data_IF_700404261619
#
_entry.id   IF_700404261619
#
_cell.length_a   1.000
_cell.length_b   1.000
_cell.length_c   1.000
_cell.angle_alpha   90.00
_cell.angle_beta   90.00
_cell.angle_gamma   90.00
#
_symmetry.space_group_name_H-M   'P 1'
#
loop_
_entity.id
_entity.type
_entity.pdbx_description
1 polymer ?
#
# COMPACT_ATOMS: atom_id res chain seq x y z
N UNK A 1 31.05 -28.07 7.25
CA UNK A 1 30.80 -26.42 6.45
C UNK A 1 28.99 -27.21 6.01
N UNK A 2 28.04 -26.31 6.39
CA UNK A 2 26.59 -26.81 5.87
C UNK A 2 26.70 -26.41 4.73
N UNK A 3 26.31 -27.04 3.87
CA UNK A 3 26.06 -26.94 2.48
C UNK A 3 24.39 -26.01 2.39
N UNK A 4 24.61 -24.68 2.23
CA UNK A 4 23.30 -23.87 2.21
C UNK A 4 22.87 -24.19 0.84
N UNK A 5 21.87 -25.14 0.94
CA UNK A 5 20.99 -25.06 -0.42
C UNK A 5 20.05 -23.82 -0.34
N UNK A 6 20.93 -23.20 -1.38
CA UNK A 6 19.61 -22.10 -2.25
C UNK A 6 18.28 -22.49 -2.95
N UNK A 7 17.31 -21.66 -2.39
CA UNK A 7 16.13 -21.92 -2.03
C UNK A 7 16.24 -22.28 -4.02
N UNK A 8 15.00 -23.27 -4.20
CA UNK A 8 14.50 -23.36 -5.45
C UNK A 8 13.78 -21.52 -6.04
N UNK A 9 14.24 -21.55 -7.61
CA UNK A 9 13.44 -20.14 -7.96
C UNK A 9 12.05 -20.79 -8.26
N UNK A 10 11.04 -19.97 -7.78
CA UNK A 10 9.50 -20.26 -8.62
C UNK A 10 9.01 -19.09 -9.49
N UNK A 11 8.38 -19.96 -10.95
CA UNK A 11 7.66 -19.16 -11.40
C UNK A 11 6.03 -18.26 -10.69
N UNK A 12 6.61 -17.25 -9.80
CA UNK A 12 5.05 -17.04 -9.21
C UNK A 12 4.43 -16.06 -9.92
N UNK A 13 3.14 -16.79 -10.32
CA UNK A 13 2.02 -15.64 -11.21
C UNK A 13 1.01 -16.27 -9.72
N UNK A 14 0.95 -15.38 -8.90
CA UNK A 14 0.01 -14.89 -7.78
C UNK A 14 -1.45 -15.05 -8.85
N UNK A 15 -2.33 -15.88 -8.16
CA UNK A 15 -3.88 -15.82 -8.10
C UNK A 15 -4.80 -15.17 -7.26
N UNK A 16 -4.34 -14.63 -6.11
CA UNK A 16 -4.81 -13.72 -5.31
C UNK A 16 -3.68 -12.45 -4.76
N UNK A 17 -4.44 -11.43 -4.21
CA UNK A 17 -3.67 -10.38 -3.43
C UNK A 17 -2.78 -11.33 -2.32
N UNK A 18 -3.14 -11.70 -1.53
CA UNK A 18 -2.61 -12.74 -0.31
C UNK A 18 -1.25 -13.49 -0.82
N UNK A 19 -1.23 -14.08 -2.04
CA UNK A 19 -0.66 -15.14 -2.80
C UNK A 19 0.52 -14.12 -3.02
N UNK A 20 0.40 -13.28 -3.31
CA UNK A 20 1.54 -11.71 -4.28
C UNK A 20 1.86 -11.56 -3.11
N UNK A 21 1.41 -11.43 -1.84
CA UNK A 21 2.11 -10.61 -0.39
C UNK A 21 2.14 -9.26 -0.80
N UNK A 22 2.45 -8.15 0.80
CA UNK A 22 2.73 -7.11 0.41
C UNK A 22 4.04 -6.48 0.34
N UNK A 23 4.10 -5.28 -0.10
CA UNK A 23 5.43 -4.60 -0.66
C UNK A 23 6.17 -3.78 0.85
N UNK A 24 7.21 -4.95 1.32
CA UNK A 24 8.09 -4.54 2.58
C UNK A 24 9.32 -2.70 2.06
N UNK A 25 9.13 -2.07 2.49
CA UNK A 25 9.93 -0.89 2.63
C UNK A 25 11.78 -1.26 3.05
N UNK A 26 12.18 -2.53 2.49
CA UNK A 26 13.26 -2.67 3.14
C UNK A 26 14.31 -1.41 2.62
N UNK A 27 15.26 -1.49 3.31
CA UNK A 27 16.58 -0.86 3.07
C UNK A 27 17.59 -1.22 2.33
N UNK A 28 17.68 -2.43 2.33
CA UNK A 28 18.53 -3.40 2.50
C UNK A 28 18.64 -3.85 0.48
N UNK A 29 19.66 -3.28 -0.34
CA UNK A 29 19.08 -3.01 -1.85
C UNK A 29 19.12 -4.51 -2.50
N UNK A 30 19.66 -5.41 -1.89
CA UNK A 30 18.84 -6.94 -1.92
C UNK A 30 18.02 -7.23 -1.89
N UNK A 31 17.14 -6.49 -1.18
CA UNK A 31 15.47 -6.74 -0.71
C UNK A 31 14.76 -6.28 -1.23
N UNK A 32 15.25 -5.05 -2.07
CA UNK A 32 14.58 -4.42 -3.06
C UNK A 32 13.02 -4.60 -3.93
N UNK A 33 11.79 -4.30 -3.68
CA UNK A 33 11.22 -5.07 -4.11
C UNK A 33 10.12 -6.15 -3.19
N UNK A 34 10.66 -6.74 -2.41
CA UNK A 34 10.71 -7.43 -1.48
C UNK A 34 9.19 -7.86 -1.21
N UNK A 35 8.47 -8.73 -1.00
CA UNK A 35 6.85 -8.98 -0.47
C UNK A 35 7.02 -10.11 0.36
N UNK A 36 6.11 -9.34 1.65
CA UNK A 36 6.09 -10.21 2.73
C UNK A 36 4.76 -11.05 2.83
N UNK A 37 4.44 -12.16 2.50
CA UNK A 37 2.62 -12.92 2.85
C UNK A 37 2.89 -13.86 4.12
N UNK A 38 1.39 -13.94 4.74
CA UNK A 38 1.58 -15.36 5.21
C UNK A 38 1.12 -16.29 4.50
N UNK A 39 2.93 -17.56 5.05
CA UNK A 39 2.81 -18.69 4.28
C UNK A 39 1.92 -19.67 5.03
N UNK A 40 2.33 -21.22 4.40
CA UNK A 40 1.43 -21.81 4.83
C UNK A 40 2.10 -22.18 7.01
N UNK A 41 0.84 -22.64 7.44
CA UNK A 41 1.23 -22.67 9.17
C UNK A 41 0.92 -21.66 9.83
N UNK A 42 1.00 -20.49 8.71
CA UNK A 42 0.89 -18.96 9.42
C UNK A 42 2.25 -18.28 9.90
N UNK A 43 3.59 -19.10 8.79
CA UNK A 43 4.44 -18.16 9.49
C UNK A 43 5.10 -17.30 8.24
N UNK A 44 5.34 -16.02 9.12
CA UNK A 44 5.82 -15.04 7.61
C UNK A 44 6.29 -15.57 6.47
N UNK A 45 6.56 -15.58 5.38
CA UNK A 45 7.57 -15.38 3.99
C UNK A 45 7.64 -14.38 3.46
N UNK A 46 9.13 -14.29 2.98
CA UNK A 46 9.44 -13.16 1.81
C UNK A 46 9.50 -13.77 0.59
N UNK A 47 8.84 -13.06 -0.45
CA UNK A 47 8.80 -12.96 -2.02
C UNK A 47 10.13 -12.52 -2.23
N UNK A 48 11.12 -12.74 -2.60
CA UNK A 48 12.18 -11.87 -2.98
C UNK A 48 12.27 -11.37 -4.86
N UNK A 49 12.57 -10.72 -5.06
CA UNK A 49 12.68 -10.53 -6.41
C UNK A 49 14.05 -11.69 -6.93
N UNK A 50 14.22 -12.25 -7.88
CA UNK A 50 15.30 -12.89 -8.41
C UNK A 50 16.50 -12.07 -8.35
N UNK A 51 17.50 -11.58 -7.45
CA UNK A 51 18.88 -10.88 -7.29
C UNK A 51 19.91 -10.73 -8.79
N UNK A 52 19.70 -12.04 -9.50
CA UNK A 52 20.34 -11.96 -10.93
C UNK A 52 19.97 -11.08 -11.86
N UNK A 53 18.25 -10.52 -11.26
CA UNK A 53 17.79 -9.54 -12.27
C UNK A 53 16.93 -10.78 -13.42
N UNK A 54 17.12 -12.31 -13.36
CA UNK A 54 16.04 -12.89 -14.07
C UNK A 54 14.95 -12.94 -14.05
N UNK A 55 14.31 -13.91 -14.53
CA UNK A 55 12.95 -13.97 -14.04
C UNK A 55 12.66 -14.86 -13.29
N UNK A 56 10.91 -14.86 -12.42
CA UNK A 56 11.33 -15.45 -11.38
C UNK A 56 11.32 -14.95 -10.20
N UNK A 57 10.82 -15.66 -8.84
CA UNK A 57 11.46 -14.89 -7.63
C UNK A 57 11.64 -16.15 -6.62
N UNK A 58 12.90 -15.90 -5.47
CA UNK A 58 12.73 -16.65 -4.22
C UNK A 58 11.35 -16.67 -3.50
N UNK A 59 10.82 -17.21 -2.81
CA UNK A 59 10.25 -17.64 -1.44
C UNK A 59 11.04 -18.08 -1.01
N UNK A 60 11.09 -17.33 0.55
CA UNK A 60 12.20 -17.82 1.64
C UNK A 60 11.73 -17.10 3.05
N UNK A 61 12.04 -18.04 3.99
CA UNK A 61 12.20 -17.54 5.18
C UNK A 61 13.13 -16.89 5.69
N UNK A 62 12.81 -15.92 7.22
CA UNK A 62 13.73 -14.97 7.59
C UNK A 62 15.45 -15.34 7.76
N UNK A 63 15.39 -16.52 7.69
CA UNK A 63 16.64 -17.58 7.92
C UNK A 63 17.28 -17.64 6.75
N UNK A 64 16.45 -17.57 5.56
CA UNK A 64 16.89 -17.83 4.18
C UNK A 64 17.43 -16.43 4.11
N UNK A 65 16.65 -15.52 4.07
CA UNK A 65 17.53 -13.95 3.70
C UNK A 65 18.82 -14.05 4.28
N UNK A 66 19.07 -14.20 5.70
CA UNK A 66 20.39 -14.17 5.98
C UNK A 66 21.80 -14.82 4.89
N UNK A 67 21.66 -15.64 4.31
CA UNK A 67 22.02 -16.39 3.20
C UNK A 67 22.61 -15.52 1.63
N UNK A 68 20.91 -14.74 1.65
CA UNK A 68 21.20 -13.91 0.41
C UNK A 68 21.93 -12.71 0.91
N UNK A 69 21.84 -12.08 1.56
CA UNK A 69 22.24 -10.20 1.98
C UNK A 69 22.61 -9.97 3.48
N UNK A 70 23.07 -9.50 4.01
CA UNK A 70 23.17 -9.20 5.79
C UNK A 70 21.97 -7.86 5.55
N UNK A 71 21.06 -7.96 6.47
CA UNK A 71 20.24 -7.11 6.58
C UNK A 71 20.38 -5.82 7.82
N UNK A 72 19.87 -4.53 7.13
CA UNK A 72 20.07 -3.52 8.07
C UNK A 72 19.32 -4.01 9.52
N UNK A 73 19.57 -3.27 10.45
CA UNK A 73 18.91 -2.95 11.75
C UNK A 73 17.44 -3.04 11.53
N UNK A 74 17.27 -1.43 10.50
CA UNK A 74 15.85 -1.14 10.26
C UNK A 74 14.95 -2.45 9.75
N UNK A 75 15.57 -3.44 8.69
CA UNK A 75 14.53 -4.59 8.09
C UNK A 75 14.43 -5.69 9.16
N UNK A 76 15.55 -5.56 9.81
CA UNK A 76 15.52 -6.79 10.70
C UNK A 76 14.58 -6.61 11.87
N UNK A 77 14.30 -5.32 12.50
CA UNK A 77 13.81 -4.89 13.48
C UNK A 77 12.15 -4.91 12.82
N UNK A 78 11.83 -4.53 11.59
CA UNK A 78 10.42 -4.33 10.39
C UNK A 78 10.65 -6.06 10.51
N UNK A 79 10.95 -6.71 9.93
CA UNK A 79 10.52 -8.45 10.03
C UNK A 79 10.19 -9.14 11.09
N UNK A 80 10.76 -8.60 12.52
CA UNK A 80 10.29 -9.38 13.72
C UNK A 80 9.48 -8.66 14.06
N UNK A 81 8.57 -7.49 13.80
CA UNK A 81 7.59 -6.76 14.34
C UNK A 81 6.23 -7.53 12.95
N UNK A 82 6.49 -7.68 11.37
CA UNK A 82 5.85 -8.20 10.70
C UNK A 82 5.42 -9.59 11.19
N UNK A 83 6.91 -10.84 11.74
CA UNK A 83 6.48 -12.06 12.42
C UNK A 83 5.34 -12.07 13.80
N UNK A 84 4.93 -11.20 14.13
CA UNK A 84 4.01 -10.82 15.16
C UNK A 84 2.51 -10.67 15.23
N UNK A 85 2.67 -10.37 13.52
CA UNK A 85 0.75 -9.88 12.93
C UNK A 85 0.19 -11.23 12.74
N UNK A 86 -0.80 -11.26 12.83
CA UNK A 86 -1.76 -12.61 13.00
C UNK A 86 -2.08 -12.73 11.35
N UNK A 87 -2.06 -11.80 10.29
CA UNK A 87 -2.16 -11.79 9.18
C UNK A 87 -1.89 -10.05 8.61
N UNK A 88 -0.83 -10.91 7.64
CA UNK A 88 0.01 -9.23 6.82
C UNK A 88 -0.56 -8.88 5.89
N UNK A 89 -1.33 -7.92 5.51
CA UNK A 89 -1.91 -7.29 4.81
C UNK A 89 -1.24 -4.98 4.78
N UNK A 90 -2.17 -4.48 3.64
CA UNK A 90 -1.03 -3.45 3.24
C UNK A 90 -1.10 -2.39 4.62
N UNK A 91 -2.18 -2.45 5.40
CA UNK A 91 -2.58 -1.17 6.57
C UNK A 91 -1.20 -1.74 7.34
N UNK A 92 -1.56 -2.98 7.83
CA UNK A 92 -0.64 -3.42 8.85
C UNK A 92 0.69 -3.33 8.43
N UNK A 93 1.27 -3.91 7.66
CA UNK A 93 1.97 -3.48 7.43
C UNK A 93 2.78 -1.62 7.37
N UNK A 94 2.02 -0.93 6.80
CA UNK A 94 2.78 0.37 6.46
C UNK A 94 2.32 1.24 7.93
N UNK A 95 1.70 0.58 9.08
CA UNK A 95 1.51 1.03 10.44
C UNK A 95 2.62 0.36 11.08
N UNK A 96 3.18 -0.70 10.93
CA UNK A 96 4.23 -1.48 11.59
C UNK A 96 5.56 -0.91 10.80
N UNK A 97 5.78 -0.27 9.80
CA UNK A 97 6.33 0.11 9.19
C UNK A 97 7.44 1.74 8.90
N UNK A 98 6.00 2.42 9.44
CA UNK A 98 5.84 3.64 10.20
C UNK A 98 6.41 3.87 11.77
N UNK A 99 5.88 2.69 12.54
CA UNK A 99 6.11 2.73 13.69
C UNK A 99 7.68 2.51 13.80
N UNK A 100 8.31 1.60 13.13
CA UNK A 100 9.68 0.86 13.12
C UNK A 100 10.53 2.34 12.71
N UNK A 101 10.59 2.94 11.57
CA UNK A 101 11.03 3.82 11.00
C UNK A 101 10.81 5.61 11.79
N UNK A 102 9.97 5.57 12.68
CA UNK A 102 9.74 6.60 13.75
C UNK A 102 10.58 6.21 14.57
N UNK A 103 11.57 5.26 15.88
CA UNK A 103 12.49 4.81 16.17
C UNK A 103 14.07 5.20 15.83
N UNK A 104 13.85 5.82 14.49
CA UNK A 104 15.19 6.67 14.00
C UNK A 104 16.16 5.97 13.47
N UNK A 105 16.00 4.09 12.97
CA UNK A 105 16.90 3.30 12.89
C UNK A 105 17.47 3.41 10.72
N UNK A 106 16.30 4.40 10.43
CA UNK A 106 16.39 5.05 9.40
C UNK A 106 16.84 6.16 8.79
N UNK A 107 17.37 6.73 10.19
CA UNK A 107 17.74 8.16 10.14
C UNK A 107 16.88 9.08 10.64
N UNK A 108 17.50 10.22 11.01
CA UNK A 108 16.74 11.13 12.19
C UNK A 108 15.30 11.96 11.27
N UNK A 109 15.53 12.17 10.00
CA UNK A 109 15.02 13.18 8.48
C UNK A 109 13.59 11.85 8.82
N UNK A 110 14.13 10.63 8.45
CA UNK A 110 13.03 9.62 8.10
C UNK A 110 12.37 9.49 9.11
N UNK A 111 12.91 9.67 10.50
CA UNK A 111 11.77 9.30 11.71
C UNK A 111 11.03 11.06 12.09
N UNK A 112 11.01 11.75 11.68
CA UNK A 112 10.78 13.48 11.81
C UNK A 112 9.56 13.25 10.60
N UNK A 113 10.06 13.03 9.09
CA UNK A 113 8.84 12.92 8.29
C UNK A 113 7.95 12.02 8.52
N UNK A 114 8.43 10.62 9.24
CA UNK A 114 6.85 9.18 9.67
C UNK A 114 6.39 9.57 10.54
N UNK A 115 6.63 11.05 11.87
CA UNK A 115 6.06 11.43 12.62
C UNK A 115 5.05 12.41 12.33
N UNK A 116 5.15 12.81 11.51
CA UNK A 116 3.74 13.87 10.46
C UNK A 116 3.13 13.05 10.09
N UNK A 117 3.17 12.02 9.16
CA UNK A 117 2.92 11.22 8.42
C UNK A 117 1.57 10.37 9.64
N UNK A 118 2.47 10.00 10.71
CA UNK A 118 1.54 9.35 11.61
C UNK A 118 0.33 10.31 12.35
N UNK A 119 0.74 11.48 12.56
CA UNK A 119 -0.12 12.87 13.24
C UNK A 119 -1.10 12.46 11.71
N UNK A 120 -0.77 12.90 10.74
CA UNK A 120 -1.84 12.94 9.11
C UNK A 120 -2.58 12.31 9.00
N UNK A 121 -2.56 10.91 9.05
CA UNK A 121 -2.93 9.72 9.11
C UNK A 121 -3.99 9.68 10.29
N UNK A 122 -3.82 10.03 11.89
CA UNK A 122 -4.81 10.04 12.82
C UNK A 122 -5.94 11.14 12.59
N UNK A 123 -5.40 12.07 12.23
CA UNK A 123 -6.08 13.72 11.49
C UNK A 123 -7.26 13.01 10.49
N UNK A 124 -7.08 12.24 9.85
CA UNK A 124 -7.89 11.45 8.89
C UNK A 124 -8.91 10.49 9.12
N UNK A 125 -7.88 9.65 9.97
CA UNK A 125 -9.19 8.85 10.75
C UNK A 125 -10.10 9.26 11.69
N UNK A 126 -9.98 10.16 12.28
CA UNK A 126 -10.92 10.85 13.49
C UNK A 126 -11.91 11.82 12.34
N UNK A 127 -11.33 12.05 11.32
CA UNK A 127 -12.05 12.97 10.04
C UNK A 127 -13.11 11.82 9.51
N UNK A 128 -12.66 11.21 8.94
CA UNK A 128 -13.14 9.88 8.56
C UNK A 128 -14.48 9.66 9.43
N UNK A 129 -14.50 9.07 10.90
CA UNK A 129 -15.29 8.85 11.70
C UNK A 129 -16.42 9.60 11.87
N UNK A 130 -15.86 11.13 12.04
CA UNK A 130 -16.88 12.51 12.36
C UNK A 130 -17.59 12.13 11.03
N UNK A 131 -17.30 12.54 9.60
CA UNK A 131 -18.18 12.21 8.75
C UNK A 131 -19.12 11.39 8.40
N UNK A 132 -18.79 10.11 8.81
CA UNK A 132 -19.15 8.88 8.76
C UNK A 132 -20.50 9.08 9.54
N UNK A 133 -20.41 9.41 10.75
CA UNK A 133 -21.07 9.46 11.90
C UNK A 133 -22.68 10.50 11.35
N UNK A 134 -21.96 11.85 11.31
CA UNK A 134 -22.63 13.07 10.47
C UNK A 134 -23.50 12.37 9.50
N UNK A 135 -22.83 11.45 8.41
CA UNK A 135 -23.65 11.50 7.19
C UNK A 135 -24.80 10.27 7.63
N UNK A 136 -24.68 9.25 8.47
CA UNK A 136 -25.65 8.49 9.36
C UNK A 136 -26.57 9.19 10.22
N UNK A 137 -26.28 10.39 11.06
CA UNK A 137 -27.32 11.35 11.54
C UNK A 137 -28.33 11.82 10.23
N UNK A 138 -27.70 12.37 9.37
CA UNK A 138 -28.55 13.44 8.84
C UNK A 138 -29.07 12.23 7.71
N UNK A 139 -29.20 10.83 7.63
CA UNK A 139 -29.73 10.23 6.93
C UNK A 139 -30.95 9.55 7.52
N UNK A 140 -30.51 9.39 8.70
CA UNK A 140 -31.82 8.44 10.16
C UNK A 140 -32.85 9.59 10.74
N UNK A 141 -32.07 10.87 11.04
CA UNK A 141 -33.02 12.13 11.28
C UNK A 141 -33.22 13.12 10.26
N UNK A 142 -33.63 12.71 9.23
CA UNK A 142 -34.08 14.24 7.95
C UNK A 142 -34.01 15.49 8.38
N UNK A 143 -35.76 14.86 8.99
CA UNK A 143 -35.89 15.92 9.45
C UNK A 143 -35.42 17.32 10.28
N UNK A 144 -34.66 16.54 10.72
CA UNK A 144 -33.48 18.13 11.92
C UNK A 144 -34.17 18.30 13.55
N UNK A 145 -34.94 17.15 13.74
CA UNK A 145 -35.76 17.39 14.99
C UNK A 145 -34.55 17.42 15.87
N UNK A 146 -33.08 16.63 15.94
CA UNK A 146 -32.19 17.17 16.33
C UNK A 146 -31.23 18.05 16.03
N UNK A 147 -31.50 18.57 14.77
CA UNK A 147 -30.65 20.42 14.48
C UNK A 147 -29.33 19.89 13.94
N UNK A 148 -28.77 20.84 13.07
CA UNK A 148 -27.55 20.60 12.06
C UNK A 148 -26.71 19.95 13.11
N UNK A 149 -25.90 18.58 12.41
CA UNK A 149 -24.66 18.58 13.06
C UNK A 149 -23.70 18.95 13.03
N UNK A 150 -22.30 19.46 13.98
CA UNK A 150 -21.37 20.49 13.51
C UNK A 150 -20.10 18.83 13.17
N UNK A 151 -19.23 18.97 12.58
CA UNK A 151 -18.15 17.99 12.24
C UNK A 151 -17.46 18.07 13.25
N UNK A 152 -17.56 18.68 14.05
CA UNK A 152 -16.53 18.85 15.63
C UNK A 152 -17.14 17.81 16.54
N UNK A 153 -15.99 17.43 16.96
CA UNK A 153 -16.19 16.28 18.31
C UNK A 153 -16.17 16.81 19.40
N UNK A 154 -17.82 16.70 20.10
CA UNK A 154 -17.72 17.14 21.37
C UNK A 154 -18.55 16.68 22.11
N UNK A 155 -18.51 16.71 23.64
CA UNK A 155 -19.16 15.62 24.19
C UNK A 155 -21.19 15.11 23.74
N UNK A 156 -21.47 16.70 23.94
CA UNK A 156 -23.00 16.82 22.80
C UNK A 156 -23.04 15.72 21.64
N UNK A 157 -21.94 15.92 20.72
CA UNK A 157 -22.02 15.53 19.36
C UNK A 157 -22.16 13.81 19.76
N UNK A 158 -20.79 13.61 20.53
CA UNK A 158 -20.98 12.04 21.13
C UNK A 158 -22.19 11.41 21.68
N UNK A 159 -22.79 11.91 22.49
CA UNK A 159 -24.26 11.76 23.22
C UNK A 159 -25.34 11.61 22.27
N UNK A 160 -25.03 12.66 21.21
CA UNK A 160 -26.54 12.54 20.08
C UNK A 160 -26.39 11.31 19.12
N UNK A 161 -25.02 10.39 18.83
CA UNK A 161 -24.31 9.48 18.22
C UNK A 161 -24.78 8.44 18.81
N UNK A 162 -24.16 8.49 20.40
CA UNK A 162 -25.10 6.86 20.53
C UNK A 162 -26.36 6.97 21.29
N UNK A 163 -27.35 7.88 21.19
CA UNK A 163 -28.13 8.29 21.38
C UNK A 163 -29.40 7.37 19.81
N UNK A 164 -28.79 7.90 19.20
CA UNK A 164 -28.63 7.77 17.41
C UNK A 164 -28.44 5.73 17.84
N UNK A 165 -27.63 5.67 17.85
CA UNK A 165 -27.21 3.72 17.76
C UNK A 165 -27.88 3.25 18.55
N UNK A 166 -28.31 3.48 19.74
CA UNK A 166 -28.83 3.02 20.53
C UNK A 166 -30.63 2.73 20.00
N UNK A 167 -31.72 3.61 19.35
CA UNK A 167 -32.43 4.08 18.78
C UNK A 167 -32.65 3.13 17.15
N UNK A 168 -31.71 3.06 16.78
CA UNK A 168 -31.39 2.41 15.31
C UNK A 168 -30.87 0.94 15.50
N UNK A 169 -30.08 0.47 16.76
CA UNK A 169 -30.02 -0.72 16.85
C UNK A 169 -30.92 -2.16 16.65
N UNK A 170 -32.38 -1.59 17.60
CA UNK A 170 -33.30 -2.92 16.92
C UNK A 170 -33.75 -2.88 15.39
N UNK A 171 -33.57 -2.32 14.69
CA UNK A 171 -33.92 -2.10 13.31
C UNK A 171 -33.07 -3.10 12.93
N UNK A 172 -31.80 -3.06 12.94
CA UNK A 172 -30.18 -3.71 12.87
C UNK A 172 -30.33 -5.55 13.18
N UNK A 173 -30.91 -5.79 14.51
CA UNK A 173 -31.27 -7.22 15.04
C UNK A 173 -29.54 -7.23 15.72
N UNK A 174 -28.87 -6.12 15.99
CA UNK A 174 -28.04 -6.06 17.13
C UNK A 174 -27.94 -4.93 18.35
N UNK A 175 -26.96 -5.44 19.11
CA UNK A 175 -26.41 -4.53 20.39
C UNK A 175 -25.91 -2.73 19.76
N UNK A 176 -26.36 -1.93 20.33
CA UNK A 176 -25.66 -0.20 20.06
C UNK A 176 -24.49 -0.48 19.90
N UNK A 177 -23.59 -1.32 20.88
CA UNK A 177 -22.03 -1.58 21.15
C UNK A 177 -21.66 -2.17 19.54
N UNK A 178 -21.88 -3.30 18.86
CA UNK A 178 -22.29 -3.61 17.64
C UNK A 178 -21.91 -2.83 16.62
N UNK A 179 -23.20 -1.65 16.06
CA UNK A 179 -22.80 -0.90 15.62
C UNK A 179 -21.72 0.88 15.66
N UNK A 180 -21.62 0.43 17.32
CA UNK A 180 -20.99 1.49 17.22
C UNK A 180 -19.15 1.08 16.93
N UNK A 181 -18.78 0.04 17.80
CA UNK A 181 -17.06 -0.53 17.10
C UNK A 181 -17.73 -1.07 15.54
N UNK A 182 -18.78 -0.91 14.77
CA UNK A 182 -18.85 -1.09 13.04
C UNK A 182 -18.32 0.02 12.48
N UNK A 183 -19.09 1.41 13.39
CA UNK A 183 -18.22 2.31 12.96
C UNK A 183 -16.85 2.96 12.49
N UNK A 184 -16.30 2.23 14.17
CA UNK A 184 -15.36 2.80 14.15
C UNK A 184 -13.99 1.83 13.20
N UNK A 185 -14.56 0.29 13.27
CA UNK A 185 -13.87 -0.39 12.05
C UNK A 185 -13.62 0.48 10.98
N UNK A 186 -15.14 0.86 10.09
CA UNK A 186 -15.76 1.52 9.03
C UNK A 186 -14.42 2.77 8.67
N UNK A 187 -14.67 3.78 10.15
CA UNK A 187 -13.72 4.73 10.04
C UNK A 187 -12.40 4.68 9.79
N UNK A 188 -11.82 3.70 10.57
CA UNK A 188 -10.12 3.51 10.14
C UNK A 188 -10.27 2.46 8.74
N UNK A 189 -11.02 1.76 8.27
CA UNK A 189 -10.57 1.19 6.99
C UNK A 189 -10.86 1.96 5.62
N UNK A 190 -11.73 3.19 5.90
CA UNK A 190 -12.62 4.07 5.03
C UNK A 190 -11.56 5.62 4.78
N UNK A 191 -11.01 5.68 6.26
CA UNK A 191 -9.75 6.93 6.15
C UNK A 191 -9.13 6.93 5.03
N UNK A 192 -8.46 5.70 4.73
CA UNK A 192 -7.33 6.11 3.39
C UNK A 192 -7.77 6.61 2.39
N UNK A 193 -9.52 6.02 1.37
CA UNK A 193 -9.92 6.07 0.79
C UNK A 193 -10.30 7.92 0.42
N UNK A 194 -10.86 8.51 1.64
CA UNK A 194 -11.14 9.53 1.86
C UNK A 194 -13.10 9.19 1.60
N UNK A 195 -13.67 10.33 2.66
CA UNK A 195 -15.47 10.20 2.31
C UNK A 195 -16.29 10.85 1.62
N UNK A 196 -15.38 11.75 1.16
CA UNK A 196 -15.89 12.36 0.13
C UNK A 196 -15.67 12.70 -1.38
N UNK A 197 -16.29 12.80 -2.25
CA UNK A 197 -15.21 13.04 -3.67
C UNK A 197 -13.95 13.64 -3.81
N UNK A 198 -14.14 14.77 -3.40
CA UNK A 198 -13.16 15.76 -3.11
C UNK A 198 -11.90 15.44 -1.81
N UNK A 199 -12.55 14.45 -1.24
CA UNK A 199 -10.93 14.38 -0.32
C UNK A 199 -9.70 14.08 -0.57
N UNK A 200 -8.91 15.30 -1.10
CA UNK A 200 -7.45 14.94 -1.59
C UNK A 200 -6.85 14.70 -0.70
N UNK A 201 -7.27 15.13 0.73
CA UNK A 201 -6.08 14.96 2.09
C UNK A 201 -6.07 13.07 2.14
N UNK A 202 -7.24 12.57 2.31
CA UNK A 202 -7.12 11.29 2.22
C UNK A 202 -5.68 10.56 1.27
N UNK A 203 -5.21 9.04 2.03
CA UNK A 203 -3.66 9.11 1.36
C UNK A 203 -4.01 8.22 -0.04
N UNK A 204 -5.05 7.52 -0.32
CA UNK A 204 -5.05 7.03 -1.81
C UNK A 204 -5.16 8.09 -2.58
N UNK A 205 -6.11 8.79 -2.50
CA UNK A 205 -6.42 10.10 -3.40
C UNK A 205 -4.55 10.83 -3.73
N UNK A 206 -4.18 11.00 -2.44
CA UNK A 206 -2.78 11.47 -2.85
C UNK A 206 -1.89 10.72 -3.30
N UNK A 207 -2.11 9.43 -3.12
CA UNK A 207 -1.39 8.32 -4.33
C UNK A 207 -1.41 8.75 -5.68
N UNK A 208 -2.57 8.09 -6.16
CA UNK A 208 -2.92 8.47 -7.22
C UNK A 208 -2.60 9.38 -8.00
N UNK A 209 -2.86 10.74 -7.66
CA UNK A 209 -2.23 12.43 -7.82
C UNK A 209 -0.93 12.32 -8.39
N UNK A 210 0.04 11.56 -7.11
CA UNK A 210 1.64 11.57 -7.10
C UNK A 210 1.95 10.38 -8.28
N UNK A 211 1.10 9.28 -8.62
CA UNK A 211 1.67 7.89 -9.32
C UNK A 211 1.51 8.63 -10.98
N UNK A 212 0.43 9.46 -10.67
CA UNK A 212 0.38 10.21 -12.48
C UNK A 212 0.74 11.59 -13.01
N UNK A 213 1.78 12.55 -11.75
CA UNK A 213 2.64 12.89 -12.05
C UNK A 213 3.63 12.11 -12.67
N UNK A 214 4.17 11.39 -11.87
CA UNK A 214 5.53 10.62 -12.16
C UNK A 214 5.21 9.95 -13.76
N UNK A 215 4.04 9.48 -13.26
CA UNK A 215 3.60 8.91 -14.87
C UNK A 215 3.72 10.06 -16.41
N UNK A 216 3.68 10.95 -16.03
CA UNK A 216 3.86 11.80 -16.98
C UNK A 216 5.20 12.75 -17.05
N UNK A 217 5.80 12.56 -15.83
CA UNK A 217 7.28 13.16 -15.97
C UNK A 217 8.12 11.92 -16.57
N UNK A 218 7.89 10.67 -16.63
CA UNK A 218 8.39 9.57 -17.41
C UNK A 218 8.17 9.54 -18.64
N UNK A 219 7.25 9.92 -18.89
CA UNK A 219 6.66 10.25 -20.72
C UNK A 219 6.98 11.03 -21.44
N UNK A 220 6.91 12.28 -20.54
CA UNK A 220 7.81 13.52 -21.33
C UNK A 220 8.95 13.59 -21.22
N UNK A 221 10.16 12.66 -20.69
CA UNK A 221 11.27 12.51 -20.49
C UNK A 221 11.60 11.64 -21.54
N UNK A 222 10.75 10.23 -21.95
CA UNK A 222 10.92 9.28 -23.04
C UNK A 222 10.68 10.24 -24.36
N UNK A 223 9.85 11.17 -24.58
CA UNK A 223 9.56 11.47 -25.64
C UNK A 223 10.78 13.18 -25.76
N UNK A 224 11.58 12.99 -25.22
CA UNK A 224 12.27 14.17 -24.90
C UNK A 224 13.81 13.29 -25.36
N UNK A 225 13.49 12.06 -25.45
CA UNK A 225 15.00 11.03 -25.42
C UNK A 225 14.52 9.91 -26.61
N UNK A 226 13.60 10.14 -27.56
CA UNK A 226 12.82 9.07 -28.48
C UNK A 226 14.27 7.96 -29.13
N UNK A 227 15.17 8.19 -28.93
CA UNK A 227 16.78 7.59 -29.61
C UNK A 227 17.03 6.56 -28.69
N UNK A 228 16.70 6.82 -27.43
CA UNK A 228 17.44 5.79 -26.34
C UNK A 228 16.89 4.41 -26.40
N UNK A 229 17.90 3.61 -26.12
CA UNK A 229 17.46 1.56 -25.76
C UNK A 229 17.01 1.28 -24.77
N UNK A 230 16.55 2.14 -23.52
CA UNK A 230 15.68 2.12 -22.79
C UNK A 230 14.10 2.67 -22.94
N UNK A 231 13.65 2.86 -24.24
CA UNK A 231 12.67 3.66 -24.49
C UNK A 231 11.48 2.53 -23.98
N UNK A 232 11.99 1.26 -24.48
CA UNK A 232 10.54 -0.04 -24.45
C UNK A 232 10.58 -0.13 -23.27
N UNK A 233 11.59 0.09 -22.19
CA UNK A 233 11.70 -0.49 -20.96
C UNK A 233 10.58 0.72 -20.29
N UNK A 234 10.97 2.00 -20.44
CA UNK A 234 9.85 2.97 -20.08
C UNK A 234 8.51 2.68 -20.38
N UNK A 235 8.30 3.09 -21.58
CA UNK A 235 7.01 2.35 -22.14
C UNK A 235 6.25 0.98 -21.69
N UNK A 236 7.13 0.09 -20.60
CA UNK A 236 6.71 -0.81 -20.28
C UNK A 236 6.09 -0.63 -18.55
N UNK A 237 7.16 0.77 -17.94
CA UNK A 237 6.27 0.90 -16.87
C UNK A 237 5.20 1.88 -16.88
N UNK A 238 5.32 3.00 -18.05
CA UNK A 238 3.82 3.85 -18.18
C UNK A 238 2.90 2.41 -18.51
N UNK A 239 3.12 1.65 -18.89
CA UNK A 239 1.63 0.80 -19.12
C UNK A 239 1.03 0.26 -18.03
N UNK A 240 2.13 -0.32 -16.86
CA UNK A 240 1.68 -0.62 -15.45
C UNK A 240 1.12 0.67 -14.66
N UNK A 241 1.40 1.55 -14.80
CA UNK A 241 1.29 3.12 -13.87
C UNK A 241 0.00 3.39 -14.59
N UNK A 242 -0.40 2.94 -16.14
CA UNK A 242 -1.82 3.33 -16.60
C UNK A 242 -2.73 2.50 -16.28
N UNK A 243 -2.25 1.20 -16.28
CA UNK A 243 -3.38 -0.18 -15.69
C UNK A 243 -3.44 0.20 -13.99
N UNK A 244 -2.67 0.70 -13.32
CA UNK A 244 -2.55 0.50 -12.10
C UNK A 244 -3.81 1.76 -11.89
N UNK A 245 -3.51 3.12 -11.83
CA UNK A 245 -4.65 4.21 -12.15
C UNK A 245 -5.60 4.09 -12.55
N UNK A 246 -6.09 3.99 -13.84
CA UNK A 246 -7.00 3.59 -14.21
C UNK A 246 -8.05 2.12 -13.35
N UNK A 247 -7.37 1.05 -12.77
CA UNK A 247 -8.05 0.21 -12.03
C UNK A 247 -8.55 0.67 -10.97
N UNK A 248 -7.74 1.64 -9.88
CA UNK A 248 -7.72 2.33 -8.71
C UNK A 248 -8.19 3.49 -8.68
N UNK A 249 -8.48 4.05 -9.99
CA UNK A 249 -9.36 4.97 -10.16
C UNK A 249 -11.02 5.00 -10.05
N UNK A 250 -11.18 3.77 -10.67
CA UNK A 250 -12.41 3.19 -11.11
C UNK A 250 -12.99 2.39 -9.85
N UNK A 251 -12.48 1.74 -8.54
CA UNK A 251 -11.99 1.35 -8.06
C UNK A 251 -12.49 2.36 -6.60
N UNK A 252 -12.13 3.23 -6.30
CA UNK A 252 -11.84 4.24 -5.52
C UNK A 252 -13.56 5.27 -5.93
N UNK A 253 -13.71 5.74 -6.89
CA UNK A 253 -15.11 5.57 -7.19
C UNK A 253 -16.26 4.48 -7.15
N UNK A 254 -16.00 3.52 -6.95
CA UNK A 254 -16.79 2.61 -6.60
C UNK A 254 -16.83 2.42 -4.97
N UNK A 255 -16.05 2.15 -4.25
CA UNK A 255 -15.60 2.32 -3.00
C UNK A 255 -16.90 3.51 -2.25
N UNK A 256 -16.57 4.54 -2.67
CA UNK A 256 -16.77 6.27 -2.38
C UNK A 256 -18.20 6.17 -2.65
N UNK A 257 -18.64 5.40 -3.33
CA UNK A 257 -20.14 5.26 -3.68
C UNK A 257 -20.78 4.29 -2.74
N UNK A 258 -20.57 3.77 -1.96
CA UNK A 258 -20.85 2.99 -0.98
C UNK A 258 -21.31 3.64 0.29
N UNK A 259 -20.15 4.67 0.44
CA UNK A 259 -20.83 5.65 1.80
C UNK A 259 -21.78 6.73 1.07
N UNK A 260 -22.44 6.68 0.16
CA UNK A 260 -23.75 7.44 0.23
C UNK A 260 -25.05 6.86 1.03
N UNK A 261 -24.85 5.80 1.23
CA UNK A 261 -25.73 5.31 2.37
C UNK A 261 -24.88 4.55 3.53
N UNK A 262 -24.79 5.44 4.62
CA UNK A 262 -24.22 4.82 5.67
C UNK A 262 -25.13 3.94 6.60
N UNK A 263 -26.89 4.24 6.23
CA UNK A 263 -27.51 2.56 6.99
C UNK A 263 -27.56 1.45 6.34
N UNK A 264 -27.10 1.42 4.78
CA UNK A 264 -26.74 0.33 3.95
C UNK A 264 -25.95 -0.27 4.32
N UNK A 265 -24.97 0.44 4.37
CA UNK A 265 -23.58 0.31 4.74
C UNK A 265 -23.36 -0.68 6.30
N UNK A 266 -24.02 0.46 7.04
CA UNK A 266 -24.22 -0.52 8.50
C UNK A 266 -24.38 -1.99 8.27
N UNK A 267 -25.99 -1.92 7.84
CA UNK A 267 -26.62 -3.41 7.51
C UNK A 267 -25.49 -4.44 6.61
N UNK A 268 -24.71 -3.82 5.80
CA UNK A 268 -23.52 -4.94 5.52
C UNK A 268 -22.74 -5.53 6.54
N UNK A 269 -22.33 -4.24 6.94
CA UNK A 269 -21.46 -4.82 8.12
C UNK A 269 -22.17 -5.47 9.27
N UNK A 270 -23.03 -5.25 9.49
CA UNK A 270 -24.12 -6.45 10.73
C UNK A 270 -24.29 -7.83 9.65
N UNK A 271 -24.28 -7.95 8.86
CA UNK A 271 -24.11 -9.01 7.73
C UNK A 271 -22.99 -9.85 7.80
N UNK A 272 -21.72 -9.18 7.13
CA UNK A 272 -20.50 -9.31 7.03
C UNK A 272 -19.33 -8.17 6.91
N UNK A 273 -18.86 -8.04 8.57
CA UNK A 273 -18.06 -7.26 8.53
C UNK A 273 -16.83 -7.87 7.94
N UNK A 274 -16.41 -8.80 7.37
CA UNK A 274 -15.10 -9.01 7.08
C UNK A 274 -15.40 -8.64 5.67
N UNK A 275 -16.52 -8.83 4.70
CA UNK A 275 -16.68 -8.33 3.50
C UNK A 275 -16.91 -6.51 3.47
N UNK A 276 -17.20 -6.34 4.42
CA UNK A 276 -17.25 -5.03 4.31
C UNK A 276 -15.87 -4.15 4.37
N UNK A 277 -15.19 -4.50 5.23
CA UNK A 277 -13.67 -4.24 5.50
C UNK A 277 -12.89 -4.22 4.05
N UNK A 278 -12.82 -5.46 3.50
CA UNK A 278 -12.38 -6.16 2.52
C UNK A 278 -12.51 -5.29 1.19
N UNK A 279 -13.79 -4.83 1.46
CA UNK A 279 -13.89 -3.75 -0.35
C UNK A 279 -13.40 -2.45 0.54
N UNK A 280 -13.42 -2.06 1.53
CA UNK A 280 -12.65 -0.63 1.73
C UNK A 280 -10.84 -0.59 1.39
N UNK A 281 -10.40 -1.67 1.44
CA UNK A 281 -9.23 -2.22 1.72
C UNK A 281 -8.57 -2.47 0.22
N UNK A 282 -9.60 -2.72 -1.06
CA UNK A 282 -9.38 -2.91 -2.19
C UNK A 282 -7.97 -2.10 -2.82
N UNK A 283 -8.61 -1.13 -2.72
CA UNK A 283 -7.52 0.07 -2.91
C UNK A 283 -5.76 0.01 -2.77
N UNK A 284 -5.61 -0.64 -1.32
CA UNK A 284 -4.44 -0.59 -0.43
C UNK A 284 -4.06 -1.52 -1.02
N UNK A 285 -4.88 -2.74 -1.27
CA UNK A 285 -3.79 -3.96 -2.18
C UNK A 285 -3.78 -3.54 -3.75
N UNK A 286 -4.02 -2.89 -4.27
CA UNK A 286 -4.27 -2.90 -5.60
C UNK A 286 -3.10 -1.88 -6.02
N UNK A 287 -2.90 -0.95 -4.79
CA UNK A 287 -1.88 0.53 -4.93
C UNK A 287 -0.50 -0.25 -4.30
N UNK A 288 -0.30 -1.27 -3.62
CA UNK A 288 0.73 -1.62 -2.63
C UNK A 288 2.08 -2.00 -3.64
N UNK A 289 2.86 -1.35 -3.50
CA UNK A 289 4.32 -1.29 -3.96
C UNK A 289 4.33 -0.26 -4.83
N UNK A 290 3.84 0.98 -5.24
CA UNK A 290 3.50 1.65 -6.64
C UNK A 290 4.11 2.80 -5.91
N UNK A 291 4.35 3.29 -4.42
CA UNK A 291 5.01 4.19 -3.77
C UNK A 291 6.68 3.81 -4.13
N UNK A 292 6.99 3.16 -3.47
CA UNK A 292 8.21 2.47 -4.05
C UNK A 292 8.92 2.73 -5.57
N UNK A 293 8.11 2.06 -6.72
CA UNK A 293 8.20 2.58 -7.66
C UNK A 293 8.50 4.55 -7.73
N UNK A 294 7.67 4.56 -7.19
CA UNK A 294 7.43 6.51 -7.89
C UNK A 294 9.02 6.96 -7.58
N UNK A 295 9.00 6.32 -5.90
CA UNK A 295 10.38 6.84 -5.37
C UNK A 295 11.68 7.08 -5.90
N UNK A 296 11.78 5.38 -6.78
CA UNK A 296 13.20 5.60 -7.53
C UNK A 296 13.07 6.82 -8.36
N UNK A 297 11.92 7.14 -9.33
CA UNK A 297 12.19 8.04 -10.25
C UNK A 297 12.38 9.46 -10.21
N UNK A 298 11.24 10.30 -8.61
CA UNK A 298 11.20 11.21 -7.86
C UNK A 298 12.81 11.75 -8.16
N UNK A 299 13.60 11.34 -7.39
CA UNK A 299 14.98 12.07 -7.02
C UNK A 299 16.13 12.08 -8.17
N UNK A 300 15.70 11.41 -9.64
CA UNK A 300 16.44 11.04 -10.37
C UNK A 300 17.09 12.53 -11.18
N UNK A 301 17.70 13.46 -11.40
CA UNK A 301 17.91 14.86 -11.85
C UNK A 301 18.79 14.63 -13.33
N UNK A 302 19.28 13.23 -13.79
CA UNK A 302 20.20 13.47 -14.76
C UNK A 302 19.70 12.13 -15.57
N UNK A 303 19.69 12.53 -16.68
CA UNK A 303 19.77 11.26 -17.47
C UNK A 303 19.92 9.69 -17.11
N UNK A 304 21.23 9.78 -17.06
CA UNK A 304 22.03 9.04 -16.48
C UNK A 304 21.31 8.00 -15.31
N UNK A 305 21.20 8.86 -14.17
CA UNK A 305 20.20 8.19 -12.64
C UNK A 305 18.92 8.43 -13.43
N UNK A 306 18.07 8.47 -14.31
CA UNK A 306 16.79 8.40 -15.41
C UNK A 306 17.02 7.10 -15.86
N UNK A 307 17.79 6.84 -16.65
CA UNK A 307 18.25 5.57 -16.91
C UNK A 307 18.23 4.38 -15.86
N UNK A 308 19.07 4.50 -14.88
CA UNK A 308 19.33 3.65 -13.74
C UNK A 308 18.09 3.48 -13.05
N UNK A 309 17.07 4.50 -12.96
CA UNK A 309 15.55 4.32 -11.62
C UNK A 309 14.83 4.09 -12.63
N UNK A 310 14.71 3.88 -14.20
CA UNK A 310 13.78 2.94 -14.98
C UNK A 310 14.36 1.62 -15.47
N UNK A 311 15.49 1.28 -15.23
CA UNK A 311 16.05 -0.41 -14.48
C UNK A 311 15.73 -1.27 -13.40
N UNK A 312 15.97 -0.08 -12.64
CA UNK A 312 15.26 -0.68 -10.94
C UNK A 312 13.82 -0.89 -10.86
N UNK A 313 13.11 0.16 -11.67
CA UNK A 313 12.03 0.20 -11.56
C UNK A 313 10.97 -0.91 -12.16
N UNK A 314 11.21 -1.23 -13.52
CA UNK A 314 11.37 -2.39 -14.28
C UNK A 314 10.85 -3.81 -13.55
N UNK A 315 12.76 -3.60 -12.55
CA UNK A 315 12.40 -5.27 -11.84
C UNK A 315 11.72 -5.33 -10.64
N UNK A 316 11.07 -4.04 -10.01
CA UNK A 316 9.98 -4.09 -8.72
C UNK A 316 8.38 -3.41 -9.32
N UNK A 317 8.43 -3.50 -10.56
CA UNK A 317 6.64 -2.90 -11.04
C UNK A 317 5.93 -3.84 -10.61
N UNK A 318 4.88 -3.81 -9.41
CA UNK A 318 3.89 -4.57 -9.04
C UNK A 318 2.74 -5.25 -9.81
N UNK A 319 3.08 -6.88 -9.56
CA UNK A 319 2.73 -7.86 -10.71
C UNK A 319 0.95 -7.25 -9.98
N UNK A 320 -0.02 -7.59 -11.27
CA UNK A 320 -1.15 -8.05 -10.74
C UNK A 320 -1.93 -9.27 -10.60
N UNK A 321 -2.55 -9.36 -9.59
CA UNK A 321 -3.09 -11.17 -9.08
C UNK A 321 -4.32 -11.15 -9.92
N UNK A 322 -4.43 -12.36 -10.71
CA UNK A 322 -5.68 -13.03 -11.21
C UNK A 322 -7.22 -12.02 -10.39
N UNK A 323 -7.17 -12.20 -9.39
CA UNK A 323 -8.29 -11.55 -8.64
C UNK A 323 -8.97 -10.15 -9.42
N UNK A 324 -7.91 -9.59 -8.92
CA UNK A 324 -8.33 -7.94 -9.63
C UNK A 324 -9.51 -8.32 -10.61
N UNK A 325 -9.35 -9.07 -11.41
CA UNK A 325 -10.17 -9.35 -12.86
C UNK A 325 -12.02 -9.11 -11.80
N UNK A 326 -12.02 -10.10 -10.95
CA UNK A 326 -13.23 -10.05 -10.31
C UNK A 326 -13.66 -8.71 -9.53
N UNK A 327 -12.67 -8.21 -9.37
CA UNK A 327 -13.28 -6.31 -8.86
C UNK A 327 -13.58 -5.57 -9.57
N UNK A 328 -13.33 -5.75 -11.21
CA UNK A 328 -13.38 -4.59 -11.64
C UNK A 328 -13.98 -4.75 -13.03
N UNK A 329 -14.34 -6.30 -13.39
CA UNK A 329 -15.37 -6.51 -14.31
C UNK A 329 -14.46 -6.18 -15.82
N UNK A 330 -13.07 -5.93 -15.80
CA UNK A 330 -11.88 -5.45 -16.88
C UNK A 330 -11.20 -6.60 -17.02
N UNK A 331 -10.92 -7.01 -18.22
CA UNK A 331 -9.53 -7.99 -19.04
C UNK A 331 -8.23 -6.93 -18.32
N UNK A 332 -7.75 -7.76 -17.52
CA UNK A 332 -6.38 -7.25 -17.48
C UNK A 332 -5.48 -7.59 -18.29
N UNK A 333 -4.26 -7.06 -18.95
CA UNK A 333 -3.55 -7.63 -19.66
C UNK A 333 -2.16 -8.33 -19.30
N UNK A 334 -2.20 -9.46 -20.22
CA UNK A 334 -1.42 -11.06 -19.40
C UNK A 334 0.14 -10.44 -19.51
N UNK A 335 0.65 -9.48 -19.70
CA UNK A 335 1.99 -8.26 -19.38
C UNK A 335 2.09 -8.12 -18.00
N UNK A 336 0.84 -7.54 -17.47
CA UNK A 336 0.78 -6.99 -16.29
C UNK A 336 0.51 -8.05 -15.08
N UNK A 337 0.73 -9.25 -15.24
CA UNK A 337 0.21 -10.59 -14.66
C UNK A 337 1.38 -11.19 -15.03
N UNK A 338 2.77 -10.92 -15.35
CA UNK A 338 3.55 -11.46 -15.69
C UNK A 338 4.99 -10.86 -14.62
N UNK A 339 6.13 -11.16 -13.81
CA UNK A 339 6.48 -10.86 -12.81
C UNK A 339 7.74 -10.26 -14.63
N UNK A 340 8.38 -8.98 -13.30
CA UNK A 340 8.95 -7.93 -14.12
C UNK A 340 10.21 -8.49 -15.63
N UNK A 341 10.41 -7.64 -16.43
CA UNK A 341 11.24 -7.80 -17.81
C UNK A 341 12.84 -8.53 -17.09
N UNK A 342 13.36 -9.16 -17.73
CA UNK A 342 14.62 -9.79 -17.85
C UNK A 342 15.45 -7.91 -17.68
N UNK A 343 16.03 -8.28 -16.52
CA UNK A 343 17.00 -6.53 -16.70
C UNK A 343 18.02 -7.54 -16.44
N UNK A 344 19.80 -7.54 -16.66
CA UNK A 344 20.66 -8.00 -16.47
C UNK A 344 21.79 -6.37 -16.80
N UNK A 345 21.37 -6.48 -15.36
CA UNK A 345 22.61 -5.21 -14.55
C UNK A 345 23.88 -5.98 -15.08
N UNK A 346 24.70 -5.37 -16.35
CA UNK A 346 26.17 -5.75 -15.94
C UNK A 346 27.20 -5.37 -14.72
N UNK A 347 26.93 -4.65 -14.42
CA UNK A 347 27.61 -4.45 -12.95
C UNK A 347 27.46 -4.83 -11.66
N UNK A 348 27.98 -5.97 -11.10
CA UNK A 348 27.53 -6.52 -9.97
C UNK A 348 28.58 -6.01 -8.97
N UNK A 349 28.97 -4.64 -8.78
CA UNK A 349 29.65 -3.53 -8.10
C UNK A 349 28.95 -3.45 -6.71
N UNK A 350 27.71 -3.97 -6.78
CA UNK A 350 26.88 -3.18 -5.81
C UNK A 350 27.06 -4.47 -4.63
N UNK A 351 27.28 -5.34 -5.07
CA UNK A 351 27.45 -6.75 -3.74
C UNK A 351 28.33 -6.43 -2.86
N UNK A 352 29.63 -5.91 -2.77
CA UNK A 352 30.86 -5.42 -1.67
C UNK A 352 30.95 -3.49 -1.68
N UNK A 353 31.00 -3.50 -0.34
CA UNK A 353 32.07 -2.40 0.16
C UNK A 353 30.89 -1.24 0.30
N UNK A 354 32.08 0.53 0.01
CA UNK A 354 31.24 1.67 0.25
C UNK A 354 29.71 1.64 -1.18
N UNK A 355 30.06 1.19 -1.99
CA UNK A 355 28.87 0.94 -2.89
C UNK A 355 27.64 0.77 -2.20
N UNK A 356 27.44 -0.50 -1.50
CA UNK A 356 26.29 -1.30 -0.51
C UNK A 356 25.86 0.01 0.13
N UNK A 357 26.97 0.73 1.26
CA UNK A 357 26.41 1.64 2.06
C UNK A 357 25.96 3.24 1.64
N UNK A 358 26.02 3.56 -0.06
CA UNK A 358 25.84 4.13 -0.55
C UNK A 358 24.14 3.87 -1.12
N UNK A 359 23.68 2.85 -1.59
CA UNK A 359 22.73 2.30 -1.96
C UNK A 359 21.99 1.91 -0.82
N UNK A 360 22.29 2.00 0.90
CA UNK A 360 21.35 1.89 1.97
C UNK A 360 21.13 3.90 2.28
N UNK A 361 22.01 4.17 2.03
CA UNK A 361 21.52 5.46 2.55
C UNK A 361 20.34 6.11 1.14
N UNK A 362 20.74 6.08 0.23
CA UNK A 362 19.66 6.06 -0.66
C UNK A 362 18.39 5.53 -0.70
N UNK A 363 18.13 4.38 -0.33
CA UNK A 363 17.30 3.53 0.55
C UNK A 363 16.82 4.22 1.39
N UNK A 364 17.21 5.03 2.47
CA UNK A 364 16.68 5.37 3.92
C UNK A 364 16.39 6.67 3.58
N UNK A 365 17.06 7.89 2.94
CA UNK A 365 16.33 8.36 2.13
C UNK A 365 15.29 8.64 0.84
N UNK A 366 15.10 7.56 0.69
CA UNK A 366 13.72 7.14 -0.23
C UNK A 366 12.68 6.98 0.66
N UNK A 367 12.68 6.81 1.69
CA UNK A 367 11.76 6.79 3.20
C UNK A 367 11.29 7.70 3.97
N UNK A 368 12.32 8.26 3.95
CA UNK A 368 12.07 9.99 4.55
C UNK A 368 11.28 10.74 3.31
N UNK A 369 11.14 10.51 2.16
CA UNK A 369 10.75 11.35 0.74
C UNK A 369 9.63 10.51 1.02
N UNK A 370 9.04 9.77 1.06
CA UNK A 370 7.80 8.74 1.36
C UNK A 370 6.57 8.72 1.76
N UNK A 371 7.45 9.33 3.27
CA UNK A 371 6.58 9.27 4.29
C UNK A 371 6.12 10.82 4.34
#
# INVERSE_FOLDING_TARGET
MQTIALPLTEFHHPATFQSRGVAVPFTTPLLAGARARTGPHKTPELVVPNPSGGRGVYIVQWSGVRALCNPTVHDTLLFRRLAALPLIDPERLRETALAVACEGYAGKETAAAVRRTIEADRAQRLRAHLLLLTALVNQVDPDGRTGPVSPERTPEFDRRASNLLHRIAPAFGCAATHLATGLDAMGDAFAPVGLTPRDRNARIPRLLDRLEDTRNSISGWLDATAADDIAGLGRTVIAGMDLALNTASALLATTRGTLADPAGLLKRWVASPAETIGRATRCDWLLDGWDGVRLLWQPASCDANRRAALLEMAQVLPVMPREVTEWTNRSIPEAAMDPAARVVSQNDAWRRGAAAFALIQRNEALRAMGA
#
